data_IF_025309409947
#
_entry.id   IF_025309409947
#
_cell.length_a   1.000
_cell.length_b   1.000
_cell.length_c   1.000
_cell.angle_alpha   90.00
_cell.angle_beta   90.00
_cell.angle_gamma   90.00
#
_symmetry.space_group_name_H-M   'P 1'
#
loop_
_entity.id
_entity.type
_entity.pdbx_description
1 polymer ?
#
# COMPACT_ATOMS: atom_id res chain seq x y z
N UNK A 1 -5.94 8.21 -33.14
CA UNK A 1 -4.72 7.44 -32.41
C UNK A 1 -5.75 7.65 -30.97
N UNK A 2 -6.19 6.25 -30.13
CA UNK A 2 -6.90 6.01 -29.26
C UNK A 2 -5.62 6.20 -28.11
N UNK A 3 -5.67 7.16 -27.22
CA UNK A 3 -4.32 7.64 -26.21
C UNK A 3 -5.04 6.20 -25.13
N UNK A 4 -3.98 4.76 -25.41
CA UNK A 4 -3.74 4.43 -24.50
C UNK A 4 -3.55 4.96 -22.91
N UNK A 5 -4.04 5.05 -22.43
CA UNK A 5 -3.88 5.19 -21.01
C UNK A 5 -2.58 3.89 -20.60
N UNK A 6 -1.83 4.64 -20.47
CA UNK A 6 -0.54 2.64 -20.04
C UNK A 6 -1.27 2.44 -19.07
N UNK A 7 -1.37 3.38 -17.71
CA UNK A 7 -2.04 3.14 -16.81
C UNK A 7 -3.74 3.76 -16.46
N UNK A 8 -3.92 2.61 -15.37
CA UNK A 8 -5.51 3.20 -14.98
C UNK A 8 -5.00 3.96 -13.54
N UNK A 9 -6.21 4.97 -13.53
CA UNK A 9 -6.12 5.71 -12.67
C UNK A 9 -5.80 5.51 -11.15
N UNK A 10 -6.61 4.32 -10.47
CA UNK A 10 -5.81 3.35 -9.89
C UNK A 10 -4.73 2.92 -9.84
N UNK A 11 -4.18 2.62 -11.07
CA UNK A 11 -2.62 1.96 -10.45
C UNK A 11 -1.98 3.31 -10.12
N UNK A 12 -2.49 4.48 -10.82
CA UNK A 12 -0.94 5.53 -10.27
C UNK A 12 -1.16 5.93 -9.29
N UNK A 13 -2.60 5.89 -8.63
CA UNK A 13 -2.68 6.37 -6.95
C UNK A 13 -1.93 5.10 -6.27
N UNK A 14 -2.35 3.71 -6.75
CA UNK A 14 -1.43 2.99 -5.65
C UNK A 14 0.40 3.51 -5.93
N UNK A 15 0.87 3.83 -6.97
CA UNK A 15 2.41 4.05 -7.18
C UNK A 15 2.77 5.12 -6.10
N UNK A 16 1.59 6.59 -6.46
CA UNK A 16 2.17 7.89 -5.97
C UNK A 16 2.23 7.18 -3.85
N UNK A 17 1.30 6.45 -3.91
CA UNK A 17 1.32 6.21 -1.79
C UNK A 17 2.18 5.06 -1.99
N UNK A 18 2.70 4.21 -2.78
CA UNK A 18 4.08 3.24 -2.61
C UNK A 18 4.83 3.84 -2.56
N UNK A 19 5.28 4.33 -3.48
CA UNK A 19 6.43 5.32 -3.67
C UNK A 19 6.91 5.78 -1.95
N UNK A 20 5.49 6.54 -1.64
CA UNK A 20 5.70 7.69 -0.63
C UNK A 20 6.04 6.42 0.23
N UNK A 21 5.08 5.87 0.57
CA UNK A 21 5.59 4.49 1.76
C UNK A 21 7.20 3.86 1.42
N UNK A 22 7.07 3.53 0.55
CA UNK A 22 8.74 2.94 0.32
C UNK A 22 9.62 3.82 0.78
N UNK A 23 9.97 5.12 0.45
CA UNK A 23 10.58 6.52 0.74
C UNK A 23 10.34 6.78 1.96
N UNK A 24 9.26 6.63 3.04
CA UNK A 24 9.07 6.48 4.68
C UNK A 24 9.73 6.14 5.35
N UNK A 25 9.68 4.36 4.92
CA UNK A 25 10.35 3.20 5.39
C UNK A 25 11.70 3.55 5.21
N UNK A 26 12.56 3.90 4.15
CA UNK A 26 14.12 4.19 4.32
C UNK A 26 14.36 4.98 5.18
N UNK A 27 13.58 6.31 4.94
CA UNK A 27 13.98 7.13 6.01
C UNK A 27 13.87 6.43 7.54
N UNK A 28 12.38 6.22 7.58
CA UNK A 28 12.57 6.19 9.22
C UNK A 28 13.43 4.57 9.76
N UNK A 29 13.87 4.04 8.66
CA UNK A 29 14.48 2.54 8.90
C UNK A 29 16.52 3.44 9.45
N UNK A 30 16.48 4.33 8.77
CA UNK A 30 17.95 4.82 8.52
C UNK A 30 17.85 5.72 9.96
N UNK A 31 16.82 6.30 10.18
CA UNK A 31 16.84 6.94 11.73
C UNK A 31 16.42 6.49 13.44
N UNK A 32 15.65 4.97 12.79
CA UNK A 32 15.53 4.57 13.93
C UNK A 32 15.39 3.18 14.40
N UNK A 33 16.72 2.97 13.38
CA UNK A 33 17.21 1.25 13.06
C UNK A 33 16.40 0.31 13.43
N UNK A 34 15.17 0.10 12.47
CA UNK A 34 14.51 -1.04 12.85
C UNK A 34 14.77 -2.07 12.40
N UNK A 35 15.49 -2.32 13.49
CA UNK A 35 16.16 -4.17 13.53
C UNK A 35 15.09 -5.10 13.79
N UNK A 36 14.13 -5.01 14.28
CA UNK A 36 12.91 -5.60 15.01
C UNK A 36 11.87 -5.17 14.67
N UNK A 37 10.51 -5.94 14.38
CA UNK A 37 9.04 -5.82 14.60
C UNK A 37 8.79 -4.69 16.29
N UNK A 38 9.76 -5.49 16.97
CA UNK A 38 9.71 -4.65 18.31
C UNK A 38 10.16 -2.85 18.51
N UNK A 39 11.03 -3.39 17.48
CA UNK A 39 11.83 -1.83 17.68
C UNK A 39 10.76 -0.55 16.83
N UNK A 40 9.87 -0.84 15.90
CA UNK A 40 8.93 -0.18 15.06
C UNK A 40 7.44 -0.25 15.83
N UNK A 41 7.73 -0.98 17.24
CA UNK A 41 6.28 -0.38 17.74
C UNK A 41 6.59 0.59 19.01
N UNK A 42 7.78 0.61 19.47
CA UNK A 42 8.50 1.51 20.67
C UNK A 42 8.58 3.11 19.58
N UNK A 43 8.60 2.67 18.14
CA UNK A 43 8.51 4.29 17.35
C UNK A 43 7.39 4.60 17.53
N UNK A 44 6.73 4.09 17.71
CA UNK A 44 4.92 4.31 17.72
C UNK A 44 5.02 4.85 18.86
N UNK A 45 5.60 4.63 19.54
CA UNK A 45 5.11 4.81 21.61
C UNK A 45 5.95 6.35 21.53
N UNK A 46 7.41 6.63 20.91
CA UNK A 46 8.30 7.65 20.89
C UNK A 46 7.57 8.98 20.06
N UNK A 47 7.17 8.37 19.03
CA UNK A 47 6.90 9.46 18.16
C UNK A 47 5.22 9.16 16.88
N UNK A 48 4.52 9.29 17.70
CA UNK A 48 2.99 8.92 17.39
C UNK A 48 2.43 9.00 15.90
N UNK A 49 3.03 10.97 15.75
CA UNK A 49 2.49 11.54 14.65
C UNK A 49 3.18 10.75 13.51
N UNK A 50 4.35 10.81 13.13
CA UNK A 50 4.99 10.08 12.21
C UNK A 50 4.67 8.74 11.63
N UNK A 51 4.54 7.89 12.58
CA UNK A 51 4.06 6.34 12.94
C UNK A 51 2.47 6.35 12.26
N UNK A 52 1.49 7.10 12.95
CA UNK A 52 0.63 7.68 12.59
C UNK A 52 0.39 8.11 10.86
N UNK A 53 0.72 8.52 10.52
CA UNK A 53 0.95 9.32 9.23
C UNK A 53 1.72 8.29 7.98
N UNK A 54 2.86 7.54 8.57
CA UNK A 54 2.89 6.07 7.81
C UNK A 54 2.14 5.40 7.62
N UNK A 55 1.18 5.26 8.81
CA UNK A 55 0.10 3.98 8.84
C UNK A 55 -0.94 3.90 7.83
N UNK A 56 -1.01 5.61 7.75
CA UNK A 56 -2.24 6.08 6.73
C UNK A 56 -1.99 5.54 5.51
N UNK A 57 -0.31 6.20 5.11
CA UNK A 57 -0.12 5.80 3.68
C UNK A 57 -0.56 4.18 3.78
N UNK A 58 0.50 3.52 4.23
CA UNK A 58 0.37 2.05 4.05
C UNK A 58 -1.06 1.59 3.87
N UNK A 59 -1.93 1.54 4.94
CA UNK A 59 -3.57 1.84 4.24
C UNK A 59 -4.34 1.86 2.90
N UNK A 60 -3.74 3.31 2.55
CA UNK A 60 -3.98 3.68 1.26
C UNK A 60 -3.40 3.38 0.23
N UNK A 61 -2.05 2.41 0.58
CA UNK A 61 -1.32 1.04 -0.55
C UNK A 61 -1.98 -0.23 -0.49
N UNK A 62 -2.80 -0.40 0.90
CA UNK A 62 -3.43 -1.76 0.78
C UNK A 62 -4.95 -1.20 0.21
N UNK A 63 -5.54 -0.42 0.23
CA UNK A 63 -6.46 0.13 -0.48
C UNK A 63 -6.80 -0.30 -1.72
N UNK A 64 -5.90 0.89 -2.58
CA UNK A 64 -5.61 0.60 -4.04
C UNK A 64 -5.20 -0.90 -4.22
N UNK A 65 -4.31 -1.42 -3.98
CA UNK A 65 -3.91 -3.00 -4.22
C UNK A 65 -4.98 -3.53 -3.99
N UNK A 66 -5.67 -3.65 -3.22
CA UNK A 66 -7.26 -4.12 -3.63
C UNK A 66 -8.25 -4.33 -4.22
N UNK A 67 -8.12 -2.65 -4.72
CA UNK A 67 -9.43 -1.74 -5.53
C UNK A 67 -8.45 -2.83 -6.89
N UNK A 68 -7.25 -2.49 -7.38
CA UNK A 68 -6.63 -3.69 -8.67
C UNK A 68 -6.74 -4.94 -8.47
N UNK A 69 -6.56 -5.59 -7.25
CA UNK A 69 -7.22 -6.99 -7.45
C UNK A 69 -8.37 -7.47 -7.85
N UNK A 70 -9.48 -6.53 -7.20
CA UNK A 70 -10.73 -6.68 -7.53
C UNK A 70 -10.88 -6.84 -8.92
N UNK A 71 -10.27 -5.32 -9.62
CA UNK A 71 -10.60 -5.26 -10.65
C UNK A 71 -10.50 -6.01 -12.27
N UNK A 72 -8.96 -6.79 -11.57
CA UNK A 72 -8.27 -7.59 -12.36
C UNK A 72 -8.78 -8.97 -12.03
N UNK A 73 -9.40 -9.36 -10.72
CA UNK A 73 -9.88 -10.56 -10.73
C UNK A 73 -11.05 -10.29 -10.51
N UNK A 74 -12.40 -9.94 -11.39
CA UNK A 74 -13.57 -10.13 -10.91
C UNK A 74 -14.01 -11.11 -10.41
N UNK A 75 -14.65 -10.85 -8.73
CA UNK A 75 -15.30 -12.15 -7.85
C UNK A 75 -16.26 -13.08 -8.71
N UNK A 76 -16.84 -12.46 -9.87
CA UNK A 76 -18.12 -13.14 -10.97
C UNK A 76 -17.24 -14.85 -10.83
N UNK A 77 -15.69 -14.24 -11.59
CA UNK A 77 -14.81 -15.95 -11.53
C UNK A 77 -15.22 -17.00 -10.78
N UNK A 78 -14.73 -16.49 -9.84
CA UNK A 78 -14.67 -17.32 -8.32
C UNK A 78 -16.23 -17.96 -8.21
N UNK A 79 -17.04 -17.50 -8.17
CA UNK A 79 -18.62 -17.91 -7.89
C UNK A 79 -19.08 -18.91 -8.96
N UNK A 80 -18.81 -18.83 -10.21
CA UNK A 80 -18.87 -19.93 -11.10
C UNK A 80 -17.76 -21.10 -11.21
N UNK A 81 -16.79 -21.01 -10.14
CA UNK A 81 -15.50 -22.02 -10.20
C UNK A 81 -16.51 -23.02 -8.98
N UNK A 82 -17.43 -22.67 -7.97
CA UNK A 82 -18.13 -23.46 -7.18
C UNK A 82 -19.18 -24.17 -7.44
N UNK A 83 -19.43 -23.83 -8.52
CA UNK A 83 -20.74 -24.74 -9.11
C UNK A 83 -20.88 -25.48 -10.58
N UNK A 84 -19.56 -26.57 -10.43
CA UNK A 84 -18.98 -27.56 -10.92
C UNK A 84 -19.11 -29.25 -10.25
#
# INVERSE_FOLDING_TARGET
>A
MEEKRLLSKDEVYFLVFFSNFFIGSIILSNRYHFDSIRSFFIFAGEDPFPFTLFFIVFFCCLYYLFKILIKKYPLRNFIKSNDV
#
